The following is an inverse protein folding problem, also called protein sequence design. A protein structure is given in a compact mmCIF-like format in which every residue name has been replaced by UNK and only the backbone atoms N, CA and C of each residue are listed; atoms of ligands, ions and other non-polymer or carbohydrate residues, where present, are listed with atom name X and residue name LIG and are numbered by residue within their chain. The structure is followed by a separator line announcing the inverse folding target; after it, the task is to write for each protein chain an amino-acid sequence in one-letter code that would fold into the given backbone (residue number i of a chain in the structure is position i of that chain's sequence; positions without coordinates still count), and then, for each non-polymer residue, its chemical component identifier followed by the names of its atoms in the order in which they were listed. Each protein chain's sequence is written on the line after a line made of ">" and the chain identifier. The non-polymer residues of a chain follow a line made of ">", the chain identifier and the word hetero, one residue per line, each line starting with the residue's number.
data_IF_498289130948
#
_entry.id   IF_498289130948
#
_cell.length_a   1.000
_cell.length_b   1.000
_cell.length_c   1.000
_cell.angle_alpha   90.00
_cell.angle_beta   90.00
_cell.angle_gamma   90.00
#
_symmetry.space_group_name_H-M   'P 1'
#
loop_
_entity.id
_entity.type
_entity.pdbx_description
1 polymer ?
#
# COMPACT_ATOMS: atom_id res chain seq x y z
N UNK A 1 -0.03 54.72 34.28
CA UNK A 1 -0.12 53.30 34.63
C UNK A 1 0.17 52.07 33.08
N UNK A 2 1.45 51.47 33.04
CA UNK A 2 1.29 50.50 31.82
C UNK A 2 0.73 49.23 32.05
N UNK A 3 -0.24 49.39 31.28
CA UNK A 3 -0.57 47.51 31.14
C UNK A 3 0.22 46.76 30.45
N UNK A 4 1.62 46.40 30.84
CA UNK A 4 2.00 45.60 30.19
C UNK A 4 1.44 44.46 30.81
N UNK A 5 0.81 43.87 29.57
CA UNK A 5 0.15 42.54 29.50
C UNK A 5 1.30 41.87 29.09
N UNK A 6 1.15 40.55 29.30
CA UNK A 6 2.11 39.44 29.60
C UNK A 6 1.51 38.42 28.34
N UNK A 7 1.75 38.44 27.18
CA UNK A 7 1.43 37.50 25.96
C UNK A 7 1.84 36.09 26.53
N UNK A 8 1.05 35.92 27.13
CA UNK A 8 1.41 34.52 27.25
C UNK A 8 1.42 33.63 25.80
N UNK A 9 2.86 33.33 25.42
CA UNK A 9 3.23 32.99 24.20
C UNK A 9 2.81 31.40 24.77
N UNK A 10 1.46 30.70 24.58
CA UNK A 10 1.07 29.17 24.37
C UNK A 10 1.96 28.83 23.43
N UNK A 11 3.20 28.01 23.33
CA UNK A 11 3.34 27.71 22.29
C UNK A 11 2.73 26.34 21.81
N UNK A 12 2.09 26.45 20.45
CA UNK A 12 1.35 25.42 19.99
C UNK A 12 1.52 24.52 20.62
N UNK A 13 0.94 22.98 21.52
CA UNK A 13 1.87 21.60 21.43
C UNK A 13 1.23 21.41 20.33
N UNK A 14 2.27 21.02 19.08
CA UNK A 14 1.55 20.32 18.29
C UNK A 14 2.23 18.30 18.33
N UNK A 15 0.54 18.26 18.39
CA UNK A 15 0.54 16.80 18.42
C UNK A 15 1.85 16.23 17.77
N UNK A 16 2.46 14.91 18.06
CA UNK A 16 3.25 14.41 16.98
C UNK A 16 2.46 13.16 16.38
N UNK A 17 3.49 13.42 14.86
CA UNK A 17 2.49 12.79 13.71
C UNK A 17 2.23 11.16 14.70
N UNK A 18 1.32 10.24 14.81
CA UNK A 18 1.04 8.71 14.89
C UNK A 18 2.22 8.54 14.13
N UNK A 19 2.86 7.61 14.85
CA UNK A 19 4.11 6.88 14.04
C UNK A 19 4.24 5.86 13.40
N UNK A 20 2.71 5.22 13.71
CA UNK A 20 1.84 4.22 13.32
C UNK A 20 1.51 4.12 11.51
N UNK A 21 1.18 5.45 11.04
CA UNK A 21 1.18 6.06 9.85
C UNK A 21 2.35 5.78 9.03
N UNK A 22 3.58 6.53 10.34
CA UNK A 22 5.08 6.40 9.15
C UNK A 22 5.46 4.89 8.84
N UNK A 23 5.05 3.77 9.91
CA UNK A 23 5.25 2.30 9.97
C UNK A 23 4.69 1.97 8.77
N UNK A 24 3.53 1.77 8.52
CA UNK A 24 2.62 1.43 7.43
C UNK A 24 2.82 2.33 6.37
N UNK A 25 3.22 3.50 6.25
CA UNK A 25 3.39 3.79 4.48
C UNK A 25 4.83 3.51 4.46
N UNK A 26 5.85 2.91 5.02
CA UNK A 26 6.57 2.40 4.58
C UNK A 26 6.80 0.99 4.47
N UNK A 27 5.98 0.30 5.05
CA UNK A 27 5.65 -1.15 4.94
C UNK A 27 5.33 -1.38 3.32
N UNK A 28 4.06 -0.66 3.19
CA UNK A 28 3.15 -0.74 1.90
C UNK A 28 4.00 -0.33 0.06
N UNK A 29 4.94 0.81 1.20
CA UNK A 29 5.57 1.48 -0.09
C UNK A 29 6.99 0.17 -0.27
N UNK A 30 7.41 -0.75 0.77
CA UNK A 30 8.83 -1.73 0.34
C UNK A 30 7.99 -3.12 -0.04
N UNK A 31 6.65 -3.27 0.47
CA UNK A 31 5.91 -4.60 -0.48
C UNK A 31 5.44 -4.26 -1.78
N UNK A 32 5.40 -3.31 -2.09
CA UNK A 32 5.01 -2.41 -3.54
C UNK A 32 6.41 -2.77 -4.47
N UNK A 33 7.79 -2.19 -3.41
CA UNK A 33 8.62 -2.38 -4.95
C UNK A 33 9.58 -3.74 -4.84
N UNK A 34 9.30 -4.79 -3.46
CA UNK A 34 9.42 -6.02 -3.68
C UNK A 34 8.60 -6.47 -4.73
N UNK A 35 7.47 -6.78 -4.76
CA UNK A 35 6.56 -7.19 -6.06
C UNK A 35 6.97 -6.92 -7.37
N UNK A 36 7.20 -5.36 -7.52
CA UNK A 36 8.16 -4.72 -9.15
C UNK A 36 9.00 -5.56 -8.80
N UNK A 37 9.77 -5.84 -7.83
CA UNK A 37 11.23 -6.25 -8.26
C UNK A 37 10.85 -8.13 -8.83
N UNK A 38 10.49 -8.46 -7.76
CA UNK A 38 10.21 -10.05 -8.37
C UNK A 38 9.54 -10.17 -9.90
N UNK A 39 8.26 -9.06 -9.89
CA UNK A 39 7.57 -9.28 -11.62
C UNK A 39 8.70 -9.24 -12.53
N UNK A 40 9.52 -7.79 -12.32
CA UNK A 40 10.32 -7.63 -13.48
C UNK A 40 11.80 -8.82 -13.57
N UNK A 41 12.01 -9.73 -12.13
CA UNK A 41 12.79 -10.63 -12.09
C UNK A 41 12.25 -11.98 -13.07
N UNK A 42 11.25 -12.00 -12.49
CA UNK A 42 10.56 -12.72 -13.76
C UNK A 42 10.18 -12.23 -14.86
N UNK A 43 9.97 -11.40 -15.54
CA UNK A 43 10.11 -11.27 -17.00
C UNK A 43 11.27 -11.06 -17.73
N UNK A 44 12.13 -11.39 -17.06
CA UNK A 44 13.35 -11.21 -17.33
C UNK A 44 13.95 -12.08 -17.55
N UNK A 45 13.85 -13.62 -16.47
CA UNK A 45 13.46 -14.76 -16.40
C UNK A 45 13.10 -15.35 -18.10
N UNK A 46 12.03 -15.36 -17.95
CA UNK A 46 11.14 -15.53 -19.37
C UNK A 46 11.93 -14.77 -20.62
N UNK A 47 12.23 -13.59 -20.73
CA UNK A 47 12.96 -12.96 -21.65
C UNK A 47 14.62 -13.93 -21.94
N UNK A 48 15.41 -13.97 -21.36
CA UNK A 48 16.34 -15.35 -21.03
C UNK A 48 15.85 -16.26 -21.81
N UNK A 49 14.70 -17.24 -20.86
CA UNK A 49 14.28 -18.17 -21.80
C UNK A 49 13.85 -18.57 -23.14
N UNK A 50 13.93 -17.37 -24.13
CA UNK A 50 13.30 -16.87 -25.26
C UNK A 50 11.86 -16.48 -25.33
N UNK A 51 11.49 -16.23 -24.16
CA UNK A 51 9.44 -15.99 -24.50
C UNK A 51 9.13 -14.53 -25.53
N UNK A 52 8.31 -14.61 -26.10
CA UNK A 52 8.51 -13.23 -27.15
C UNK A 52 7.70 -11.98 -26.07
N UNK A 53 7.98 -10.53 -26.30
CA UNK A 53 7.61 -10.19 -25.16
C UNK A 53 6.38 -9.64 -25.31
N UNK A 54 5.49 -9.88 -26.55
CA UNK A 54 3.94 -10.31 -26.84
C UNK A 54 3.23 -10.70 -25.79
N UNK A 55 3.74 -12.56 -25.31
CA UNK A 55 3.57 -13.10 -24.84
C UNK A 55 3.57 -12.75 -23.33
N UNK A 56 4.29 -12.09 -22.87
CA UNK A 56 4.32 -11.33 -21.56
C UNK A 56 3.58 -9.77 -21.06
N UNK A 57 3.00 -9.73 -22.49
CA UNK A 57 1.95 -8.32 -21.52
C UNK A 57 1.28 -8.38 -20.37
N UNK A 58 0.63 -9.37 -20.33
CA UNK A 58 0.31 -9.47 -18.57
C UNK A 58 1.14 -9.25 -17.86
N UNK A 59 1.97 -10.30 -17.87
CA UNK A 59 3.44 -9.84 -16.64
C UNK A 59 3.57 -8.97 -16.70
N UNK A 60 4.23 -7.79 -17.68
CA UNK A 60 4.54 -6.72 -17.67
C UNK A 60 3.20 -5.77 -17.00
N UNK A 61 1.66 -5.49 -17.29
CA UNK A 61 1.04 -4.66 -17.16
C UNK A 61 0.68 -5.02 -15.59
N UNK A 62 0.79 -6.06 -15.09
CA UNK A 62 0.85 -6.81 -13.36
C UNK A 62 2.14 -6.42 -13.01
N UNK A 63 3.25 -6.26 -13.42
CA UNK A 63 4.55 -5.67 -12.72
C UNK A 63 4.45 -3.90 -12.72
N UNK A 64 3.41 -3.42 -13.25
CA UNK A 64 3.40 -2.18 -13.43
C UNK A 64 2.59 -1.70 -12.66
N UNK A 65 0.91 -1.58 -12.88
CA UNK A 65 0.07 -1.65 -12.22
C UNK A 65 -0.23 -2.05 -10.64
N UNK A 66 -0.10 -3.31 -10.17
CA UNK A 66 0.03 -4.03 -9.37
C UNK A 66 0.86 -2.87 -7.90
N UNK A 67 2.29 -3.26 -8.60
CA UNK A 67 3.32 -2.61 -7.15
C UNK A 67 2.77 -1.21 -6.90
N UNK A 68 2.79 -0.23 -8.47
CA UNK A 68 2.16 1.54 -7.81
C UNK A 68 1.14 1.87 -7.66
N UNK A 69 -0.05 0.94 -7.82
CA UNK A 69 -0.94 0.98 -7.23
C UNK A 69 -0.84 0.77 -5.68
N UNK A 70 0.20 -0.06 -5.18
CA UNK A 70 0.44 0.17 -3.60
C UNK A 70 1.00 0.85 -3.06
N UNK A 71 2.18 1.18 -3.68
CA UNK A 71 2.93 2.40 -3.69
C UNK A 71 2.44 3.80 -3.60
N UNK A 72 1.47 3.92 -4.49
CA UNK A 72 0.53 5.27 -4.70
C UNK A 72 -0.79 5.02 -3.39
N UNK A 73 -1.23 3.85 -3.00
CA UNK A 73 -1.99 3.98 -1.61
C UNK A 73 -1.62 4.21 -0.39
N UNK A 74 -0.80 3.38 -0.16
CA UNK A 74 0.59 3.73 0.81
C UNK A 74 1.29 5.01 1.22
N UNK A 75 1.80 5.42 0.09
CA UNK A 75 2.36 6.77 0.36
C UNK A 75 1.71 8.04 0.79
N UNK A 76 0.57 7.86 0.20
CA UNK A 76 -0.68 8.64 0.38
C UNK A 76 -0.85 8.86 1.77
N UNK A 77 -0.83 7.85 2.54
CA UNK A 77 -0.93 7.59 4.10
C UNK A 77 0.05 8.23 4.62
N UNK A 78 1.23 8.60 4.36
CA UNK A 78 2.56 9.80 4.60
C UNK A 78 2.27 11.21 4.46
N UNK A 79 1.73 11.94 3.42
CA UNK A 79 1.44 13.06 2.94
C UNK A 79 0.39 13.82 2.58
N UNK A 80 -1.46 12.41 2.15
CA UNK A 80 -2.19 13.43 2.55
C UNK A 80 -3.61 12.55 3.16
N UNK A 81 -3.33 13.18 4.49
CA UNK A 81 -3.71 12.28 5.32
C UNK A 81 -5.65 12.35 5.48
N UNK A 82 -5.91 12.77 4.48
CA UNK A 82 -7.59 13.64 4.32
C UNK A 82 -8.13 12.25 2.65
N UNK A 83 -7.08 12.21 1.89
CA UNK A 83 -7.55 11.46 0.87
C UNK A 83 -6.98 9.85 0.71
N UNK A 84 -5.90 9.80 1.41
CA UNK A 84 -5.67 8.79 2.07
C UNK A 84 -6.39 7.78 3.50
N UNK A 85 -6.93 8.54 3.90
CA UNK A 85 -8.01 8.40 5.19
C UNK A 85 -8.66 7.61 3.97
N UNK A 86 -9.77 8.24 2.69
CA UNK A 86 -10.73 7.82 2.32
C UNK A 86 -10.36 6.91 1.34
N UNK A 87 -9.19 6.92 0.83
CA UNK A 87 -8.62 5.28 -0.49
C UNK A 87 -8.30 4.05 0.62
N UNK A 88 -8.05 4.50 1.51
CA UNK A 88 -8.12 2.89 2.52
C UNK A 88 -9.24 2.79 3.48
N UNK A 89 -10.05 3.45 3.99
CA UNK A 89 -11.65 3.12 4.25
C UNK A 89 -12.55 2.75 2.93
N UNK A 90 -12.69 3.62 2.23
CA UNK A 90 -13.63 2.84 1.09
C UNK A 90 -12.99 2.09 0.24
N UNK A 91 -11.54 2.32 -0.14
CA UNK A 91 -10.85 1.57 -1.50
C UNK A 91 -10.72 0.48 -0.89
N UNK A 92 -9.97 0.26 0.55
CA UNK A 92 -9.52 -1.15 1.07
C UNK A 92 -10.66 -2.13 1.28
N UNK A 93 -12.06 -1.98 0.96
CA UNK A 93 -12.60 -2.98 1.18
C UNK A 93 -12.88 -3.80 -0.34
N UNK A 94 -12.72 -2.73 -1.11
CA UNK A 94 -12.50 -2.76 -2.50
C UNK A 94 -11.12 -3.77 -3.41
N UNK A 95 -10.16 -3.76 -2.39
CA UNK A 95 -8.85 -4.03 -2.47
C UNK A 95 -9.43 -5.46 -2.21
N UNK A 96 -9.87 -5.57 -0.58
CA UNK A 96 -9.58 -7.10 -0.19
C UNK A 96 -11.10 -7.89 -0.66
N UNK A 97 -11.81 -7.21 -1.58
CA UNK A 97 -12.79 -8.17 -3.00
C UNK A 97 -12.03 -8.41 -3.45
N UNK A 98 -10.95 -7.94 -4.09
CA UNK A 98 -10.23 -7.78 -5.54
C UNK A 98 -9.33 -8.81 -5.27
N UNK A 99 -8.65 -9.06 -3.95
CA UNK A 99 -7.80 -10.22 -3.54
C UNK A 99 -8.59 -11.21 -2.72
N UNK A 100 -9.41 -11.29 -2.45
CA UNK A 100 -10.41 -12.14 -2.71
C UNK A 100 -10.55 -12.90 -4.11
N UNK A 101 -11.26 -12.18 -4.95
CA UNK A 101 -11.12 -12.43 -6.56
C UNK A 101 -9.80 -13.13 -6.67
N UNK A 102 -8.64 -12.12 -6.69
CA UNK A 102 -7.41 -13.16 -7.54
C UNK A 102 -7.33 -14.65 -6.75
N UNK A 103 -7.73 -14.36 -5.54
CA UNK A 103 -7.02 -16.13 -4.40
C UNK A 103 -7.89 -17.09 -5.14
N UNK A 104 -9.47 -16.89 -5.46
CA UNK A 104 -10.28 -17.64 -6.22
C UNK A 104 -9.98 -17.86 -7.42
N UNK A 105 -9.75 -17.25 -8.38
CA UNK A 105 -9.14 -17.50 -9.60
C UNK A 105 -7.99 -17.11 -9.55
N UNK A 106 -6.89 -17.85 -8.49
CA UNK A 106 -5.42 -17.76 -8.47
C UNK A 106 -5.10 -18.91 -9.82
N UNK A 107 -5.76 -20.25 -9.50
CA UNK A 107 -5.28 -20.99 -10.91
C UNK A 107 -4.77 -20.73 -12.41
N UNK A 108 -6.02 -19.35 -12.52
CA UNK A 108 -5.88 -18.86 -13.72
C UNK A 108 -4.73 -17.93 -14.10
N UNK A 109 -4.74 -17.04 -12.71
CA UNK A 109 -3.37 -15.72 -12.62
C UNK A 109 -2.57 -16.69 -12.86
N UNK A 110 -2.16 -17.59 -11.98
CA UNK A 110 -0.79 -18.54 -11.61
C UNK A 110 -0.52 -19.10 -12.96
N UNK A 111 -1.53 -19.53 -14.08
CA UNK A 111 -1.39 -20.26 -15.32
C UNK A 111 -1.02 -19.43 -16.53
N UNK A 112 -1.08 -17.85 -16.07
CA UNK A 112 -0.59 -16.81 -16.57
C UNK A 112 0.73 -16.61 -16.43
N UNK A 113 1.08 -16.56 -15.02
CA UNK A 113 2.36 -16.10 -14.85
C UNK A 113 3.61 -17.20 -14.90
N UNK A 114 3.36 -18.76 -14.76
CA UNK A 114 3.89 -20.01 -15.08
C UNK A 114 4.44 -19.97 -16.59
N UNK A 115 3.55 -19.63 -17.49
CA UNK A 115 3.46 -19.83 -19.13
C UNK A 115 4.97 -19.58 -19.24
N UNK A 116 5.43 -20.74 -20.31
CA UNK A 116 7.11 -20.19 -20.60
C UNK A 116 8.44 -20.81 -19.70
N UNK A 117 7.77 -20.98 -18.32
CA UNK A 117 8.84 -21.23 -17.62
C UNK A 117 8.72 -22.29 -16.93
N UNK A 118 10.06 -23.05 -16.64
CA UNK A 118 10.05 -24.63 -16.35
C UNK A 118 9.05 -25.26 -15.24
N UNK A 119 9.13 -26.72 -15.31
CA UNK A 119 7.43 -26.75 -14.01
C UNK A 119 8.40 -27.16 -12.83
N UNK A 120 9.45 -27.05 -12.63
CA UNK A 120 10.33 -26.62 -11.03
C UNK A 120 10.25 -25.60 -10.52
N UNK A 121 9.93 -24.00 -11.47
CA UNK A 121 9.45 -23.17 -10.81
C UNK A 121 8.25 -22.77 -10.19
N UNK A 122 7.09 -23.05 -10.50
CA UNK A 122 5.91 -23.39 -11.12
C UNK A 122 5.56 -23.37 -9.51
N UNK A 123 5.92 -24.25 -8.29
CA UNK A 123 5.93 -24.03 -7.34
C UNK A 123 6.07 -22.89 -6.61
N UNK A 124 7.06 -22.39 -6.82
CA UNK A 124 7.87 -21.34 -6.33
C UNK A 124 6.85 -20.73 -6.75
N UNK A 125 6.19 -19.94 -7.89
CA UNK A 125 5.41 -19.08 -8.78
C UNK A 125 4.09 -19.06 -7.74
N UNK A 126 3.59 -19.76 -7.80
CA UNK A 126 2.49 -20.80 -6.41
C UNK A 126 2.26 -19.76 -5.24
N UNK A 127 3.58 -20.74 -4.63
CA UNK A 127 3.96 -20.03 -2.96
C UNK A 127 3.97 -18.51 -3.01
N UNK A 128 4.68 -18.00 -3.92
CA UNK A 128 4.93 -16.23 -4.16
C UNK A 128 3.69 -15.73 -4.36
N UNK A 129 2.89 -15.99 -4.97
CA UNK A 129 1.73 -15.46 -5.79
C UNK A 129 0.66 -15.19 -3.85
N UNK A 130 0.80 -16.93 -3.64
CA UNK A 130 -0.55 -16.51 -2.61
C UNK A 130 -0.01 -15.97 -1.00
N UNK A 131 1.40 -16.05 -0.94
CA UNK A 131 2.06 -15.12 0.17
C UNK A 131 1.65 -13.58 -0.03
N UNK A 132 1.80 -13.27 -1.75
CA UNK A 132 1.46 -11.48 -1.44
C UNK A 132 0.34 -11.64 -1.48
N UNK A 133 -0.68 -11.86 -2.11
CA UNK A 133 -2.16 -11.87 -1.81
C UNK A 133 -2.32 -11.58 -0.23
N UNK A 134 -1.91 -12.68 0.56
CA UNK A 134 -1.97 -12.65 2.36
C UNK A 134 -0.93 -11.37 2.73
N UNK A 135 -0.03 -11.12 2.63
CA UNK A 135 0.52 -9.86 2.81
C UNK A 135 0.13 -8.58 2.78
N UNK A 136 -0.42 -8.37 1.39
CA UNK A 136 -1.17 -7.72 0.77
C UNK A 136 -2.64 -7.28 1.70
N UNK A 137 -3.11 -8.22 1.41
CA UNK A 137 -4.59 -8.21 2.38
C UNK A 137 -4.15 -8.09 3.73
N UNK A 138 -3.37 -8.33 4.65
CA UNK A 138 -3.18 -8.13 6.32
C UNK A 138 -2.65 -6.62 6.49
N UNK A 139 -1.86 -6.52 5.05
CA UNK A 139 -0.64 -5.35 5.37
C UNK A 139 -2.26 -4.01 5.37
N UNK A 140 -3.45 -4.42 4.20
CA UNK A 140 -4.67 -3.24 4.09
C UNK A 140 -5.38 -3.58 5.51
N UNK A 141 -6.02 -4.62 5.73
CA UNK A 141 -6.50 -4.80 7.09
C UNK A 141 -6.32 -4.08 8.19
N UNK A 142 -4.65 -4.16 8.56
CA UNK A 142 -3.69 -3.49 9.61
C UNK A 142 -3.98 -2.30 9.42
N UNK A 143 -4.03 -1.56 7.76
CA UNK A 143 -4.17 -0.20 7.53
C UNK A 143 -5.50 0.42 8.02
N UNK A 144 -6.56 -0.30 7.49
CA UNK A 144 -7.58 0.25 7.48
C UNK A 144 -8.16 0.24 9.35
N UNK A 145 -8.19 -1.22 10.21
CA UNK A 145 -7.82 -0.95 11.34
C UNK A 145 -7.45 0.25 12.09
N UNK A 146 -6.23 0.26 11.78
CA UNK A 146 -5.24 1.54 12.36
C UNK A 146 -5.59 3.40 12.42
N UNK A 147 -6.14 2.94 10.98
CA UNK A 147 -6.58 4.35 10.24
C UNK A 147 -7.93 4.89 10.79
N UNK A 148 -9.07 3.50 11.44
CA UNK A 148 -10.17 3.86 12.55
C UNK A 148 -10.04 4.28 13.51
N UNK A 149 -9.09 3.77 13.90
CA UNK A 149 -8.33 3.89 15.29
C UNK A 149 -7.91 5.84 15.76
N UNK A 150 -7.20 5.57 14.79
CA UNK A 150 -6.23 6.87 14.86
C UNK A 150 -7.04 8.44 14.19
N UNK A 151 -8.27 7.89 13.64
CA UNK A 151 -9.42 9.27 13.08
C UNK A 151 -10.16 9.56 14.71
N UNK A 152 -10.34 8.41 15.29
CA UNK A 152 -10.63 8.94 16.39
C UNK A 152 -10.05 9.70 17.44
N UNK A 153 -8.76 9.36 17.66
CA UNK A 153 -7.29 10.37 18.34
C UNK A 153 -7.02 11.26 18.03
N UNK A 154 -6.67 11.20 16.46
CA UNK A 154 -6.30 12.30 16.23
C UNK A 154 -6.87 13.11 14.70
N UNK A 155 -8.24 12.33 14.56
CA UNK A 155 -8.78 13.51 13.53
C UNK A 155 -8.70 12.90 12.35
N UNK A 156 -7.80 12.32 11.80
CA UNK A 156 -6.98 11.98 10.45
C UNK A 156 -8.45 11.74 9.74
N UNK A 157 -8.42 12.36 8.63
CA UNK A 157 -9.69 12.46 7.49
C UNK A 157 -10.10 13.57 7.16
N UNK A 158 -9.79 13.90 8.65
CA UNK A 158 -10.33 15.51 8.69
C UNK A 158 -9.79 16.87 7.70
N UNK A 159 -10.34 17.97 7.56
CA UNK A 159 -9.45 19.04 6.54
C UNK A 159 -8.17 19.12 7.04
N UNK A 160 -8.31 19.59 8.54
CA UNK A 160 -7.44 19.57 9.39
C UNK A 160 -6.75 18.30 10.23
N UNK A 161 -6.00 17.39 10.40
CA UNK A 161 -5.86 16.62 11.58
C UNK A 161 -4.92 17.47 12.85
N UNK A 162 -5.18 16.78 13.91
CA UNK A 162 -5.34 17.28 15.27
C UNK A 162 -3.96 18.08 15.13
N UNK A 163 -2.33 17.27 14.82
CA UNK A 163 -1.50 18.15 14.79
C UNK A 163 -1.40 19.42 13.18
N UNK A 164 -2.04 19.45 12.68
CA UNK A 164 -2.35 20.58 11.88
C UNK A 164 -3.33 21.84 12.44
N UNK A 165 -4.05 21.62 13.45
CA UNK A 165 -4.83 22.20 14.34
C UNK A 165 -3.73 22.98 14.96
N UNK A 166 -3.93 24.58 14.67
CA UNK A 166 -3.48 25.88 15.54
C UNK A 166 -4.57 25.91 16.45
N UNK A 167 -3.87 25.43 17.81
CA UNK A 167 -4.62 25.83 18.68
C UNK A 167 -4.54 27.13 19.41
N UNK A 168 -5.79 28.12 18.94
CA UNK A 168 -5.04 29.36 19.64
C UNK A 168 -6.30 29.50 20.52
#
# INVERSE_FOLDING_TARGET
>A
MSRTGVRIVRSSIREPRPVGVAILASAGVAVGIVLALLLVALIAYKAALGVPLAMQIIDIALAIVVPFTIVWFFWGVWEVLQSAWWSHVIGGPLVAAGLGAAFVWRGMVIGLLVRGVPVALHQWIETGFVWSVWVILILEITTVVYLLTAWKAFGIGAPKPLWERRHW
#
